data_IF_250820462819
#
_entry.id   IF_250820462819
#
_cell.length_a   1.000
_cell.length_b   1.000
_cell.length_c   1.000
_cell.angle_alpha   90.00
_cell.angle_beta   90.00
_cell.angle_gamma   90.00
#
_symmetry.space_group_name_H-M   'P 1'
#
loop_
_entity.id
_entity.type
_entity.pdbx_description
1 polymer ?
#
# COMPACT_ATOMS: atom_id res chain seq x y z
N UNK A 1 1.04 -5.20 20.75
CA UNK A 1 1.64 -3.48 21.44
C UNK A 1 0.82 -2.69 21.49
N UNK A 2 0.85 -1.60 22.32
CA UNK A 2 -0.34 -0.64 22.44
C UNK A 2 0.53 0.67 21.69
N UNK A 3 -0.69 1.32 20.80
CA UNK A 3 -0.09 2.57 19.99
C UNK A 3 -0.78 3.37 19.75
N UNK A 4 -0.52 4.71 20.00
CA UNK A 4 -1.45 5.95 19.94
C UNK A 4 -1.44 6.28 18.28
N UNK A 5 -2.91 6.74 18.01
CA UNK A 5 -2.89 6.67 16.44
C UNK A 5 -3.38 8.20 16.26
N UNK A 6 -2.74 8.85 15.13
CA UNK A 6 -2.87 9.83 14.87
C UNK A 6 -3.24 9.69 13.57
N UNK A 7 -4.89 10.45 12.82
CA UNK A 7 -4.82 10.12 11.53
C UNK A 7 -4.41 11.81 10.84
N UNK A 8 -3.80 11.44 9.86
CA UNK A 8 -3.20 12.88 9.39
C UNK A 8 -3.17 12.65 7.50
N UNK A 9 -3.86 13.23 6.71
CA UNK A 9 -3.28 13.43 5.57
C UNK A 9 -2.38 14.34 4.96
N UNK A 10 -1.53 13.54 3.76
CA UNK A 10 -0.73 14.12 3.00
C UNK A 10 -1.04 15.00 1.91
N UNK A 11 -2.05 14.82 1.66
CA UNK A 11 -2.81 15.79 0.64
C UNK A 11 -3.09 17.10 1.23
N UNK A 12 -2.89 18.07 0.71
CA UNK A 12 -3.42 19.50 0.90
C UNK A 12 -4.41 20.06 0.15
N UNK A 13 -5.89 20.28 0.90
CA UNK A 13 -6.66 21.18 -0.47
C UNK A 13 -6.02 21.88 -1.45
N UNK A 14 -5.09 22.53 -1.37
CA UNK A 14 -4.73 23.59 -2.40
C UNK A 14 -3.82 22.81 -3.70
N UNK A 15 -3.60 21.14 -3.26
CA UNK A 15 -3.81 20.85 -5.20
C UNK A 15 -4.77 20.43 -5.50
N UNK A 16 -6.01 20.87 -5.56
CA UNK A 16 -7.35 20.44 -5.62
C UNK A 16 -7.80 19.29 -5.66
N UNK A 17 -7.10 18.30 -5.07
CA UNK A 17 -7.41 16.82 -4.58
C UNK A 17 -8.93 17.00 -4.42
N UNK A 18 -9.78 15.81 -4.49
CA UNK A 18 -11.30 15.37 -4.03
C UNK A 18 -10.78 14.43 -2.65
N UNK A 19 -11.08 15.65 -1.54
CA UNK A 19 -11.15 14.98 -0.43
C UNK A 19 -12.08 13.86 -0.23
N UNK A 20 -11.85 12.83 0.42
CA UNK A 20 -12.40 11.66 1.27
C UNK A 20 -12.19 11.34 2.26
N UNK A 21 -12.64 11.35 3.30
CA UNK A 21 -13.15 11.56 4.38
C UNK A 21 -12.66 12.51 5.77
N UNK A 22 -13.27 11.94 6.95
CA UNK A 22 -12.61 13.45 8.15
C UNK A 22 -11.38 13.65 8.66
N UNK A 23 -9.99 13.00 8.26
CA UNK A 23 -8.67 13.50 8.32
C UNK A 23 -8.14 14.91 7.84
N UNK A 24 -8.66 15.49 9.05
CA UNK A 24 -7.60 17.05 8.76
C UNK A 24 -6.23 17.14 7.93
N UNK A 25 -6.65 18.30 7.05
CA UNK A 25 -5.42 18.84 6.14
C UNK A 25 -4.57 19.42 7.36
N UNK A 26 -3.38 19.43 6.49
CA UNK A 26 -2.32 20.50 6.88
C UNK A 26 -1.29 19.67 8.42
N UNK A 27 -1.61 19.14 9.18
CA UNK A 27 -0.94 18.40 10.17
C UNK A 27 0.31 18.24 9.35
N UNK A 28 0.58 17.53 8.10
CA UNK A 28 1.81 17.49 7.98
C UNK A 28 2.46 18.55 7.65
N UNK A 29 1.94 19.38 7.53
CA UNK A 29 2.88 21.09 6.82
C UNK A 29 3.22 22.11 8.25
N UNK A 30 2.65 21.61 9.54
CA UNK A 30 2.87 22.19 10.83
C UNK A 30 4.35 21.74 11.20
N UNK A 31 5.28 22.80 11.87
CA UNK A 31 6.53 23.25 11.88
C UNK A 31 7.03 21.79 13.38
N UNK A 32 6.06 21.40 14.07
CA UNK A 32 6.19 20.18 14.61
C UNK A 32 6.05 18.82 13.97
N UNK A 33 5.51 18.60 12.87
CA UNK A 33 5.22 17.45 11.97
C UNK A 33 6.92 17.43 10.84
N UNK A 34 6.99 18.44 10.46
CA UNK A 34 8.89 18.73 9.64
C UNK A 34 9.16 18.29 10.34
N UNK A 35 9.49 19.01 11.67
CA UNK A 35 10.57 18.38 12.55
C UNK A 35 11.04 17.02 13.12
N UNK A 36 9.62 16.01 12.83
CA UNK A 36 9.87 14.35 12.52
C UNK A 36 10.12 13.87 11.28
N UNK A 37 9.45 14.75 10.04
CA UNK A 37 9.59 14.07 9.09
C UNK A 37 9.68 15.24 8.00
N UNK A 38 10.86 15.29 7.33
CA UNK A 38 11.07 16.98 6.57
C UNK A 38 10.78 17.10 5.24
N UNK A 39 9.57 15.67 5.06
CA UNK A 39 8.80 15.45 3.63
C UNK A 39 7.80 16.09 3.80
N UNK A 40 7.15 15.85 4.98
CA UNK A 40 6.01 16.45 5.43
C UNK A 40 4.97 15.23 4.88
N UNK A 41 5.20 13.88 4.51
CA UNK A 41 4.70 12.58 4.17
C UNK A 41 4.16 12.01 5.58
N UNK A 42 2.97 11.04 4.83
CA UNK A 42 3.16 9.83 6.24
C UNK A 42 3.11 8.93 5.35
N UNK A 43 3.49 7.44 5.95
CA UNK A 43 3.43 7.57 7.53
C UNK A 43 5.17 8.00 8.84
N UNK A 44 4.73 8.59 9.73
CA UNK A 44 5.46 8.71 10.69
C UNK A 44 5.22 7.94 11.68
N UNK A 45 5.94 7.09 12.49
CA UNK A 45 6.77 6.61 13.84
C UNK A 45 7.53 7.62 14.71
N UNK A 46 6.26 7.56 16.17
CA UNK A 46 7.90 7.92 17.21
C UNK A 46 7.44 6.76 18.34
N UNK A 47 8.71 6.04 18.20
CA UNK A 47 9.29 4.77 18.88
C UNK A 47 10.00 4.88 20.09
N UNK A 48 9.34 5.56 20.91
CA UNK A 48 10.39 6.07 22.27
C UNK A 48 11.52 6.91 22.08
N UNK A 49 11.52 8.11 21.33
CA UNK A 49 12.43 9.12 20.89
C UNK A 49 12.78 8.32 19.43
N UNK A 50 12.59 7.55 18.75
CA UNK A 50 12.92 6.98 17.65
C UNK A 50 11.99 7.24 16.67
N UNK A 51 12.25 8.46 15.95
CA UNK A 51 11.05 8.73 14.68
C UNK A 51 11.95 8.50 14.01
N UNK A 52 10.97 7.61 13.07
CA UNK A 52 11.15 6.99 11.45
C UNK A 52 10.18 7.48 10.84
N UNK A 53 10.49 7.52 9.18
CA UNK A 53 9.67 7.96 8.43
C UNK A 53 10.28 6.89 7.04
N UNK A 54 9.18 6.98 5.81
CA UNK A 54 9.05 6.07 4.94
C UNK A 54 8.36 4.71 5.47
N UNK A 55 7.76 4.18 5.02
CA UNK A 55 6.20 3.09 5.45
C UNK A 55 7.31 2.24 5.59
N UNK A 56 8.08 1.74 4.25
CA UNK A 56 8.88 0.06 4.36
C UNK A 56 10.26 -0.03 5.11
N UNK A 57 10.52 1.53 5.67
CA UNK A 57 11.54 1.13 6.98
C UNK A 57 11.25 1.15 8.27
N UNK A 58 9.97 1.97 8.41
CA UNK A 58 9.29 0.97 9.54
C UNK A 58 8.49 0.05 9.25
N UNK A 59 8.40 -0.83 8.76
CA UNK A 59 7.75 -1.92 8.38
C UNK A 59 9.40 -2.76 8.77
N UNK A 60 9.95 -2.90 8.32
CA UNK A 60 11.57 -3.11 8.61
C UNK A 60 12.15 -2.80 10.14
N UNK A 61 11.80 -2.13 10.48
CA UNK A 61 12.34 -1.65 12.06
C UNK A 61 11.17 -2.25 13.14
N UNK A 62 10.12 -2.59 12.62
CA UNK A 62 9.14 -2.78 13.73
C UNK A 62 9.28 -4.36 13.52
N UNK A 63 9.12 -4.86 12.31
CA UNK A 63 9.12 -6.41 12.30
C UNK A 63 11.05 -6.65 13.05
N UNK A 64 11.81 -5.98 12.65
CA UNK A 64 13.07 -6.55 13.68
C UNK A 64 12.90 -6.07 14.90
N UNK A 65 12.34 -5.41 15.57
CA UNK A 65 12.38 -5.07 16.93
C UNK A 65 11.14 -5.48 17.95
N UNK A 66 9.82 -5.92 17.35
CA UNK A 66 8.69 -6.52 17.95
C UNK A 66 8.24 -7.92 17.94
N UNK A 67 8.72 -8.60 16.23
CA UNK A 67 8.18 -9.46 15.63
C UNK A 67 9.45 -10.38 15.20
N UNK A 68 10.67 -10.52 15.70
CA UNK A 68 11.51 -11.32 14.69
C UNK A 68 11.71 -12.64 14.26
N UNK A 69 10.89 -13.46 14.95
CA UNK A 69 10.97 -14.69 15.01
C UNK A 69 9.46 -15.03 13.86
N UNK A 70 8.24 -13.61 13.86
CA UNK A 70 7.62 -14.14 12.46
C UNK A 70 7.66 -13.50 11.28
N UNK A 71 8.22 -11.73 11.03
CA UNK A 71 8.21 -11.21 9.89
C UNK A 71 9.81 -10.88 9.80
N UNK A 72 10.40 -11.50 10.47
CA UNK A 72 11.82 -11.45 9.68
C UNK A 72 12.37 -12.57 8.69
N UNK A 73 11.74 -13.72 8.93
CA UNK A 73 11.63 -14.77 7.98
C UNK A 73 13.06 -15.68 8.62
N UNK A 74 12.92 -15.81 9.79
CA UNK A 74 14.38 -16.80 10.54
C UNK A 74 15.81 -16.65 9.62
N UNK A 75 16.08 -16.07 9.52
CA UNK A 75 17.59 -15.64 8.66
C UNK A 75 17.79 -14.08 7.58
N UNK A 76 19.21 -14.09 7.76
CA UNK A 76 19.51 -12.59 7.31
C UNK A 76 19.07 -12.98 5.23
N UNK A 77 19.04 -14.02 4.92
CA UNK A 77 19.12 -14.15 3.73
C UNK A 77 17.61 -14.14 3.31
N UNK A 78 16.32 -14.72 4.31
CA UNK A 78 15.14 -14.06 3.64
C UNK A 78 14.57 -12.69 4.02
N UNK A 79 15.55 -12.58 4.94
CA UNK A 79 14.89 -10.66 5.43
C UNK A 79 15.35 -9.78 4.18
N UNK A 80 16.75 -10.39 3.68
CA UNK A 80 17.09 -9.77 2.28
C UNK A 80 16.60 -10.13 0.88
N UNK A 81 15.89 -11.11 1.06
CA UNK A 81 14.76 -11.34 0.17
C UNK A 81 13.79 -10.57 0.09
N UNK A 82 13.06 -10.29 1.28
CA UNK A 82 11.56 -9.57 1.62
C UNK A 82 12.07 -8.32 1.64
N UNK A 83 13.17 -7.67 1.75
CA UNK A 83 13.51 -6.09 1.46
C UNK A 83 13.75 -5.91 -0.31
N UNK A 84 14.12 -6.83 -0.73
CA UNK A 84 14.66 -6.83 -2.28
C UNK A 84 12.60 -6.60 -2.58
N UNK A 85 11.42 -7.85 -2.47
CA UNK A 85 10.84 -7.24 -2.46
C UNK A 85 9.63 -6.07 -2.33
N UNK A 86 10.16 -5.40 -0.92
CA UNK A 86 9.43 -4.20 -0.73
C UNK A 86 10.16 -3.28 -1.74
N UNK A 87 11.08 -3.20 -1.93
CA UNK A 87 11.62 -2.18 -2.54
C UNK A 87 11.36 -2.14 -4.02
N UNK A 88 10.92 -2.99 -4.57
CA UNK A 88 10.57 -3.83 -6.00
C UNK A 88 9.29 -3.00 -6.11
N UNK A 89 8.02 -3.25 -5.04
CA UNK A 89 7.06 -2.86 -4.94
C UNK A 89 6.86 -1.15 -5.08
N UNK A 90 8.21 0.02 -4.29
CA UNK A 90 7.93 1.17 -4.56
C UNK A 90 8.13 1.22 -5.59
N UNK A 91 9.50 0.75 -6.72
CA UNK A 91 9.25 1.47 -7.75
C UNK A 91 9.34 1.01 -8.49
N UNK A 92 8.31 -0.39 -8.47
CA UNK A 92 7.81 -0.80 -9.90
C UNK A 92 6.71 -1.05 -10.24
N UNK A 93 5.65 -1.07 -8.63
CA UNK A 93 4.43 -1.25 -8.73
C UNK A 93 3.82 -0.08 -8.63
N UNK A 94 4.42 0.76 -7.17
CA UNK A 94 3.55 2.21 -6.86
C UNK A 94 3.80 3.18 -7.82
N UNK A 95 4.39 3.49 -8.52
CA UNK A 95 4.33 4.70 -9.27
C UNK A 95 3.21 4.61 -10.28
N UNK A 96 2.87 3.08 -10.97
CA UNK A 96 1.69 3.01 -11.83
C UNK A 96 0.33 3.19 -11.33
N UNK A 97 0.44 2.05 -10.25
CA UNK A 97 -0.76 2.19 -9.34
C UNK A 97 -1.36 3.18 -8.55
N UNK A 98 -0.11 4.69 -8.12
CA UNK A 98 -0.67 5.87 -7.71
C UNK A 98 -0.88 6.88 -8.76
N UNK A 99 -1.13 6.42 -10.26
CA UNK A 99 -1.08 7.38 -11.37
C UNK A 99 -2.88 6.87 -11.55
N UNK A 100 -3.35 5.43 -11.03
CA UNK A 100 -4.65 4.89 -11.50
C UNK A 100 -5.35 5.30 -10.29
N UNK A 101 -4.65 5.35 -8.78
CA UNK A 101 -5.06 5.97 -7.67
C UNK A 101 -5.57 7.67 -8.00
N UNK A 102 -4.95 8.37 -8.22
CA UNK A 102 -5.07 10.18 -8.98
C UNK A 102 -6.45 10.24 -9.67
N UNK A 103 -6.21 9.25 -11.29
CA UNK A 103 -6.67 9.59 -12.09
C UNK A 103 -8.17 8.64 -12.07
N UNK A 104 -8.67 7.44 -10.61
CA UNK A 104 -9.81 7.20 -11.09
C UNK A 104 -10.06 7.54 -9.46
N UNK A 105 -9.70 8.40 -8.59
CA UNK A 105 -10.30 8.69 -7.33
C UNK A 105 -9.99 10.34 -6.86
N UNK A 106 -8.83 10.77 -6.99
CA UNK A 106 -7.89 11.98 -6.14
C UNK A 106 -8.08 13.25 -7.35
N UNK A 107 -8.43 13.13 -8.41
CA UNK A 107 -8.13 14.44 -9.31
C UNK A 107 -9.59 14.49 -9.05
N UNK A 108 -10.13 15.75 -9.65
CA UNK A 108 -11.25 16.40 -10.36
C UNK A 108 -11.84 15.94 -11.23
N UNK A 109 -12.85 15.26 -11.50
CA UNK A 109 -13.15 14.83 -13.01
C UNK A 109 -12.44 15.22 -14.46
N UNK A 110 -12.61 16.57 -14.75
CA UNK A 110 -11.95 17.22 -15.67
C UNK A 110 -10.46 17.20 -15.95
N UNK A 111 -10.25 16.50 -15.01
CA UNK A 111 -8.58 16.24 -15.13
C UNK A 111 -7.66 15.00 -15.16
N UNK A 112 -9.19 13.89 -15.38
CA UNK A 112 -8.68 12.56 -15.06
C UNK A 112 -8.75 12.22 -16.74
N UNK A 113 -7.42 11.23 -17.10
CA UNK A 113 -7.13 10.93 -18.53
C UNK A 113 -7.52 9.03 -18.24
N UNK A 114 -8.38 9.22 -19.28
CA UNK A 114 -8.65 7.71 -19.64
C UNK A 114 -7.42 7.04 -19.91
N UNK A 115 -6.54 7.73 -21.03
CA UNK A 115 -5.54 7.24 -21.67
C UNK A 115 -4.25 7.07 -20.48
N UNK A 116 -4.22 7.92 -19.37
CA UNK A 116 -3.10 7.13 -18.71
C UNK A 116 -3.69 6.09 -17.45
N UNK A 117 -5.17 5.86 -17.55
CA UNK A 117 -5.48 4.63 -16.56
C UNK A 117 -5.71 3.31 -17.57
N UNK A 118 -5.24 3.36 -18.63
CA UNK A 118 -5.33 2.15 -19.64
C UNK A 118 -3.65 2.13 -19.29
N UNK A 119 -2.85 3.07 -19.78
CA UNK A 119 -1.48 2.54 -19.54
C UNK A 119 -1.30 2.29 -18.48
N UNK A 120 -1.45 2.74 -17.09
CA UNK A 120 -1.43 2.25 -15.47
C UNK A 120 -1.84 1.11 -15.32
N UNK A 121 -2.98 0.77 -15.92
CA UNK A 121 -3.57 -0.95 -15.85
C UNK A 121 -2.69 -1.66 -16.16
N UNK A 122 -2.27 -1.33 -17.43
CA UNK A 122 -1.34 -2.11 -18.45
C UNK A 122 -0.11 -2.65 -18.14
N UNK A 123 0.25 -1.51 -17.08
CA UNK A 123 1.77 -1.98 -16.44
C UNK A 123 1.98 -2.40 -15.44
N UNK A 124 0.29 -2.44 -14.01
CA UNK A 124 0.26 -2.88 -12.89
C UNK A 124 0.04 -4.40 -13.59
N UNK A 125 -0.28 -4.51 -14.62
CA UNK A 125 -0.56 -5.63 -14.86
C UNK A 125 0.29 -6.71 -15.24
N UNK A 126 1.75 -6.35 -16.06
CA UNK A 126 2.39 -6.92 -16.05
C UNK A 126 3.36 -7.00 -14.90
N UNK A 127 3.03 -6.20 -13.81
CA UNK A 127 3.74 -6.58 -12.80
C UNK A 127 3.21 -7.75 -12.11
N UNK A 128 1.86 -7.51 -11.98
CA UNK A 128 1.03 -8.52 -11.57
C UNK A 128 1.43 -10.30 -12.22
N UNK A 129 1.36 -10.50 -12.99
CA UNK A 129 2.04 -11.08 -14.03
C UNK A 129 2.90 -11.83 -13.63
N UNK A 130 4.38 -10.96 -13.42
CA UNK A 130 5.47 -11.20 -12.81
C UNK A 130 4.95 -12.20 -11.18
N UNK A 131 4.98 -11.53 -10.93
CA UNK A 131 4.11 -11.77 -9.33
C UNK A 131 3.86 -13.07 -9.45
N UNK A 132 2.89 -13.48 -10.33
CA UNK A 132 2.02 -14.65 -10.27
C UNK A 132 2.92 -15.72 -10.54
N UNK A 133 3.85 -15.63 -11.61
CA UNK A 133 4.67 -16.20 -12.05
C UNK A 133 6.14 -16.73 -10.57
N UNK A 134 6.46 -16.00 -10.27
CA UNK A 134 7.47 -15.56 -9.11
C UNK A 134 6.76 -16.90 -7.72
N UNK A 135 5.38 -16.85 -7.51
CA UNK A 135 4.70 -17.64 -6.72
C UNK A 135 4.35 -18.61 -7.26
N UNK A 136 5.13 -19.14 -8.19
CA UNK A 136 5.20 -20.78 -8.61
C UNK A 136 5.99 -21.42 -7.72
N UNK A 137 5.50 -22.32 -6.86
CA UNK A 137 6.07 -23.12 -5.79
C UNK A 137 6.40 -22.65 -4.81
N UNK A 138 6.76 -21.31 -3.88
CA UNK A 138 6.52 -20.62 -3.14
C UNK A 138 4.61 -19.89 -2.74
N UNK A 139 4.78 -20.41 -1.10
CA UNK A 139 3.82 -19.44 -0.44
C UNK A 139 3.63 -18.22 -0.69
N UNK A 140 4.48 -17.84 -0.23
CA UNK A 140 5.15 -15.74 -0.41
C UNK A 140 6.62 -15.70 -0.83
N UNK A 141 6.60 -14.48 -1.31
CA UNK A 141 7.47 -13.57 -2.21
C UNK A 141 9.16 -13.85 -1.61
N UNK A 142 9.14 -14.61 -0.44
CA UNK A 142 10.56 -14.25 -0.06
C UNK A 142 10.79 -16.00 0.71
N UNK A 143 9.87 -17.10 0.21
CA UNK A 143 10.18 -18.23 0.69
C UNK A 143 7.98 -18.79 1.49
N UNK A 144 8.19 -19.79 1.99
CA UNK A 144 7.18 -20.36 2.50
C UNK A 144 6.39 -20.02 3.69
N UNK A 145 7.30 -19.08 4.01
CA UNK A 145 6.54 -18.34 5.42
C UNK A 145 6.13 -16.67 4.94
N UNK A 146 5.30 -16.05 5.37
CA UNK A 146 4.84 -14.77 5.63
C UNK A 146 5.98 -13.80 6.24
N UNK A 147 6.25 -12.81 5.33
CA UNK A 147 7.65 -11.94 5.55
C UNK A 147 7.24 -10.21 5.71
N UNK A 148 7.58 -9.63 5.69
CA UNK A 148 7.57 -8.01 5.47
C UNK A 148 7.55 -7.46 4.01
N UNK A 149 8.26 -8.80 2.96
CA UNK A 149 7.77 -8.48 1.66
C UNK A 149 6.38 -8.12 1.28
N UNK A 150 5.91 -9.27 1.74
CA UNK A 150 4.42 -9.52 1.40
C UNK A 150 3.92 -8.53 1.68
N UNK A 151 4.34 -7.35 2.84
CA UNK A 151 3.09 -6.44 3.15
C UNK A 151 2.85 -5.28 1.90
N UNK A 152 3.51 -4.77 1.43
CA UNK A 152 3.50 -3.53 0.39
C UNK A 152 2.99 -4.23 -0.34
N UNK A 153 3.16 -5.43 -1.63
CA UNK A 153 2.56 -6.44 -2.72
C UNK A 153 1.67 -6.54 -2.25
N UNK A 154 0.97 -7.26 -0.85
CA UNK A 154 -0.29 -7.36 -0.50
C UNK A 154 -1.50 -5.94 -0.86
N UNK A 155 -1.21 -5.14 -0.23
CA UNK A 155 -1.70 -3.87 0.04
C UNK A 155 -1.98 -3.09 -1.76
N UNK A 156 -0.92 -2.93 -2.32
CA UNK A 156 -1.22 -2.61 -3.93
C UNK A 156 -1.63 -3.34 -4.65
N UNK A 157 -1.29 -5.19 -4.48
CA UNK A 157 -2.24 -5.80 -5.29
C UNK A 157 -3.87 -6.14 -4.75
N UNK A 158 -4.10 -6.03 -3.48
CA UNK A 158 -5.52 -5.46 -2.91
C UNK A 158 -6.14 -4.04 -3.55
N UNK A 159 -5.19 -2.94 -3.60
CA UNK A 159 -6.16 -1.40 -4.28
C UNK A 159 -6.18 -2.03 -5.61
N UNK A 160 -5.48 -2.14 -6.07
CA UNK A 160 -5.31 -2.75 -7.72
C UNK A 160 -6.77 -3.35 -8.01
N UNK A 161 -6.85 -4.39 -7.91
CA UNK A 161 -8.29 -5.34 -7.65
C UNK A 161 -9.98 -4.84 -7.21
N UNK A 162 -9.67 -3.79 -5.82
CA UNK A 162 -10.43 -2.58 -5.25
C UNK A 162 -11.15 -2.28 -6.99
N UNK A 163 -10.33 -1.72 -7.70
CA UNK A 163 -10.88 -0.82 -8.72
C UNK A 163 -11.24 -1.30 -9.77
N UNK A 164 -11.34 -2.74 -9.50
CA UNK A 164 -12.45 -3.94 -11.07
C UNK A 164 -12.08 -3.89 -12.27
N UNK A 165 -10.77 -3.36 -12.71
CA UNK A 165 -10.17 -3.10 -13.73
C UNK A 165 -9.91 -4.28 -14.29
N UNK A 166 -9.95 -4.45 -15.94
CA UNK A 166 -9.90 -5.74 -16.28
C UNK A 166 -8.46 -6.38 -16.09
N UNK A 167 -8.20 -7.42 -15.95
CA UNK A 167 -6.97 -8.33 -15.59
C UNK A 167 -6.85 -9.75 -16.15
N UNK A 168 -5.93 -10.26 -17.13
CA UNK A 168 -5.50 -11.82 -16.77
C UNK A 168 -6.13 -12.81 -15.43
N UNK A 169 -6.09 -14.05 -15.91
CA UNK A 169 -6.49 -14.73 -14.19
C UNK A 169 -5.07 -14.73 -13.85
N UNK A 170 -4.77 -14.42 -12.37
CA UNK A 170 -3.90 -14.59 -11.63
C UNK A 170 -3.94 -15.40 -10.71
N UNK A 171 -3.91 -16.59 -10.42
CA UNK A 171 -4.22 -17.70 -9.72
C UNK A 171 -3.50 -18.08 -8.57
N UNK A 172 -2.41 -17.44 -8.92
CA UNK A 172 -1.40 -17.87 -7.58
C UNK A 172 -1.52 -16.84 -6.57
N UNK A 173 -1.69 -15.49 -7.30
CA UNK A 173 -2.02 -14.14 -6.51
C UNK A 173 -2.73 -14.47 -5.61
N UNK A 174 -4.24 -14.74 -6.47
CA UNK A 174 -5.65 -14.89 -5.62
C UNK A 174 -5.42 -15.87 -4.86
N UNK A 175 -4.41 -17.45 -4.53
CA UNK A 175 -3.91 -18.10 -3.29
C UNK A 175 -3.16 -17.08 -2.35
N UNK A 176 -2.66 -16.71 -2.88
CA UNK A 176 -1.65 -15.93 -2.12
C UNK A 176 -2.40 -14.75 -1.05
N UNK A 177 -3.37 -14.27 -2.11
CA UNK A 177 -3.71 -12.93 -0.90
C UNK A 177 -5.02 -13.51 -0.04
N UNK A 178 -5.49 -15.08 -0.52
CA UNK A 178 -6.59 -15.64 0.32
C UNK A 178 -5.68 -16.06 1.56
N UNK A 179 -4.43 -16.31 1.38
CA UNK A 179 -3.24 -16.13 2.76
C UNK A 179 -3.23 -15.20 3.51
N UNK A 180 -3.25 -14.19 2.68
CA UNK A 180 -3.20 -12.30 3.81
C UNK A 180 -4.02 -12.05 4.44
N UNK A 181 -5.28 -12.75 3.91
CA UNK A 181 -6.52 -13.01 4.52
C UNK A 181 -6.79 -13.26 5.60
N UNK A 182 -5.84 -14.61 6.13
CA UNK A 182 -5.52 -15.20 7.59
C UNK A 182 -5.37 -14.20 8.33
N UNK A 183 -4.51 -13.40 8.20
CA UNK A 183 -3.60 -12.31 8.96
C UNK A 183 -4.69 -11.41 9.60
N UNK A 184 -5.02 -11.24 11.28
CA UNK A 184 -5.66 -10.05 11.36
C UNK A 184 -5.60 -8.87 10.88
N UNK A 185 -4.09 -8.53 10.93
CA UNK A 185 -3.61 -7.11 10.46
C UNK A 185 -4.42 -6.86 9.62
N UNK A 186 -4.11 -7.97 8.26
CA UNK A 186 -4.89 -7.82 6.74
C UNK A 186 -5.86 -7.08 6.89
N UNK A 187 -7.25 -8.17 7.30
CA UNK A 187 -8.09 -8.53 7.21
C UNK A 187 -8.63 -7.33 8.23
N UNK A 188 -8.30 -6.42 8.94
CA UNK A 188 -8.79 -5.30 9.60
C UNK A 188 -8.25 -4.04 9.22
N UNK A 189 -7.73 -3.82 8.12
CA UNK A 189 -6.49 -2.64 7.45
C UNK A 189 -6.70 -2.55 6.21
N UNK A 190 -6.08 -4.00 5.44
CA UNK A 190 -6.38 -3.55 3.75
C UNK A 190 -7.71 -4.40 3.06
N UNK A 191 -8.42 -5.11 3.69
CA UNK A 191 -9.71 -6.01 3.30
C UNK A 191 -10.38 -5.27 2.92
N UNK A 192 -10.68 -4.17 4.14
CA UNK A 192 -11.67 -3.41 4.40
C UNK A 192 -11.25 -2.17 3.26
N UNK A 193 -10.91 -1.73 2.22
CA UNK A 193 -10.46 -0.71 1.32
C UNK A 193 -11.83 0.13 1.28
N UNK A 194 -12.82 -1.09 0.80
CA UNK A 194 -14.23 -0.62 0.83
C UNK A 194 -15.06 0.68 1.56
N UNK A 195 -14.28 0.32 2.61
CA UNK A 195 -15.02 1.41 3.94
C UNK A 195 -14.78 3.08 3.68
N UNK A 196 -13.28 3.18 3.21
CA UNK A 196 -13.49 4.66 2.72
C UNK A 196 -13.16 5.35 1.80
N UNK A 197 -13.43 4.55 0.81
CA UNK A 197 -14.14 4.94 -0.24
C UNK A 197 -15.23 5.42 -0.76
N UNK A 198 -16.04 6.48 -1.17
CA UNK A 198 -17.59 6.58 -1.44
C UNK A 198 -17.94 5.63 -2.50
N UNK A 199 -18.97 5.09 -1.79
CA UNK A 199 -19.88 4.34 -2.87
C UNK A 199 -19.92 4.81 -4.11
N UNK A 200 -19.18 3.64 -5.41
CA UNK A 200 -19.63 4.09 -6.39
C UNK A 200 -21.53 4.32 -7.23
N UNK A 201 -22.28 3.82 -5.74
CA UNK A 201 -23.85 3.89 -6.50
C UNK A 201 -24.40 5.70 -6.28
N UNK A 202 -23.98 6.15 -7.20
CA UNK A 202 -24.42 7.70 -7.47
C UNK A 202 -25.03 7.15 -9.06
N UNK A 203 -26.33 6.77 -8.89
CA UNK A 203 -27.37 6.70 -9.58
C UNK A 203 -26.98 8.20 -10.36
N UNK A 204 -26.95 8.22 -11.89
CA UNK A 204 -26.99 9.30 -12.59
C UNK A 204 -28.36 9.45 -12.86
N UNK A 205 -28.98 10.45 -12.42
CA UNK A 205 -30.10 10.67 -12.94
C UNK A 205 -30.02 11.91 -13.53
N UNK A 206 -30.99 11.68 -14.76
CA UNK A 206 -30.75 12.73 -16.27
C UNK A 206 -30.69 13.98 -16.11
#
# INVERSE_FOLDING_TARGET
MPYELTLASATTGEKGYVWQGEVPFGIVDTAAYRSMNPNGTIPTIDDGGCILWESNAIVAYLARRYAPDRLFGGSEITFARALQWMIWANYSVDPALHALILHLERLPASQRSAETVEASRQEVVRKLELMDARLEGSAFFAGDAFTIGDIPLGISTQRFFHFGLERPALPRIERWLARLGEHSGFRAHVAPLEKHLPSRTGTRTA
#
